data_IF_257437434655
#
_entry.id   IF_257437434655
#
_cell.length_a   1.000
_cell.length_b   1.000
_cell.length_c   1.000
_cell.angle_alpha   90.00
_cell.angle_beta   90.00
_cell.angle_gamma   90.00
#
_symmetry.space_group_name_H-M   'P 1'
#
loop_
_entity.id
_entity.type
_entity.pdbx_description
1 polymer ?
#
# COMPACT_ATOMS: atom_id res chain seq x y z
N UNK A 1 20.07 14.17 -48.19
CA UNK A 1 20.33 14.96 -47.27
C UNK A 1 19.56 14.88 -45.86
N UNK A 2 20.72 14.22 -44.42
CA UNK A 2 20.10 13.68 -43.56
C UNK A 2 19.10 14.66 -42.60
N UNK A 3 17.80 14.64 -41.65
CA UNK A 3 17.32 15.41 -41.21
C UNK A 3 17.79 14.50 -39.55
N UNK A 4 18.89 14.85 -38.82
CA UNK A 4 18.93 14.41 -37.65
C UNK A 4 17.78 15.31 -36.72
N UNK A 5 16.80 14.54 -36.35
CA UNK A 5 15.88 14.47 -35.33
C UNK A 5 17.03 14.91 -33.66
N UNK A 6 16.68 15.51 -32.86
CA UNK A 6 17.47 15.67 -31.66
C UNK A 6 16.59 14.44 -30.61
N UNK A 7 17.43 13.85 -30.06
CA UNK A 7 16.87 12.88 -29.28
C UNK A 7 16.84 13.27 -28.42
N UNK A 8 15.95 14.15 -27.56
CA UNK A 8 15.84 14.36 -26.15
C UNK A 8 15.60 12.60 -25.37
N UNK A 9 16.87 12.65 -24.40
CA UNK A 9 16.89 11.82 -23.12
C UNK A 9 15.79 11.92 -22.44
N UNK A 10 14.81 10.90 -22.16
CA UNK A 10 13.86 10.38 -21.17
C UNK A 10 14.26 10.57 -20.14
N UNK A 11 13.87 11.95 -18.98
CA UNK A 11 14.22 12.36 -17.86
C UNK A 11 13.73 10.96 -17.04
N UNK A 12 14.22 10.00 -16.32
CA UNK A 12 13.63 9.24 -15.50
C UNK A 12 12.60 9.53 -14.36
N UNK A 13 10.68 9.58 -15.01
CA UNK A 13 9.75 8.98 -14.94
C UNK A 13 9.66 8.42 -13.83
N UNK A 14 9.40 8.18 -12.67
CA UNK A 14 8.81 7.24 -12.28
C UNK A 14 7.31 7.21 -12.11
N UNK A 15 7.00 7.52 -13.68
CA UNK A 15 5.77 7.71 -13.78
C UNK A 15 5.69 6.99 -15.57
N UNK A 16 5.81 5.73 -15.48
CA UNK A 16 6.26 5.31 -17.25
C UNK A 16 5.25 4.90 -17.92
N UNK A 17 4.22 4.86 -18.69
CA UNK A 17 3.69 4.32 -19.62
C UNK A 17 3.28 3.06 -19.64
N UNK A 18 2.32 2.07 -19.70
CA UNK A 18 2.08 0.74 -18.89
C UNK A 18 2.34 -0.01 -19.69
N UNK A 19 3.64 -0.24 -20.18
CA UNK A 19 4.21 -1.05 -20.64
C UNK A 19 5.78 -2.27 -20.42
N UNK A 20 5.93 -1.69 -19.88
CA UNK A 20 7.40 -2.08 -19.18
C UNK A 20 7.00 -2.49 -17.46
N UNK A 21 5.94 -2.34 -16.78
CA UNK A 21 6.18 -2.96 -15.42
C UNK A 21 4.97 -3.71 -15.53
N UNK A 22 5.06 -5.00 -15.78
CA UNK A 22 4.25 -6.85 -15.38
C UNK A 22 4.12 -7.10 -14.00
N UNK A 23 4.89 -6.51 -13.12
CA UNK A 23 4.83 -6.75 -11.63
C UNK A 23 3.88 -6.40 -10.76
N UNK A 24 3.67 -7.75 -9.53
CA UNK A 24 2.59 -7.39 -8.69
C UNK A 24 3.21 -6.00 -8.05
N UNK A 25 1.69 -4.86 -8.32
CA UNK A 25 2.19 -3.65 -7.72
C UNK A 25 2.67 -3.38 -6.19
N UNK A 26 3.48 -2.65 -5.73
CA UNK A 26 3.71 -2.64 -4.09
C UNK A 26 3.55 -1.32 -4.17
N UNK A 27 3.55 -0.62 -2.82
CA UNK A 27 3.13 0.49 -2.08
C UNK A 27 3.87 0.71 -0.94
N UNK A 28 4.50 1.58 -1.11
CA UNK A 28 5.22 2.92 0.24
C UNK A 28 4.62 3.83 1.02
N UNK A 29 3.86 4.14 1.85
CA UNK A 29 3.10 4.48 2.62
C UNK A 29 3.56 5.49 4.02
N UNK A 30 3.41 6.31 4.28
CA UNK A 30 3.41 7.15 5.27
C UNK A 30 2.32 7.63 6.22
N UNK A 31 1.82 6.97 7.38
CA UNK A 31 0.83 6.79 7.99
C UNK A 31 0.88 7.53 9.49
N UNK A 32 1.95 8.40 9.44
CA UNK A 32 2.19 9.37 10.93
C UNK A 32 1.84 10.94 10.95
N UNK A 33 1.50 10.97 9.19
CA UNK A 33 0.79 12.57 9.26
C UNK A 33 -0.63 12.39 9.77
N UNK A 34 -1.16 13.16 10.29
CA UNK A 34 -2.51 13.82 10.52
C UNK A 34 -3.00 13.12 9.80
N UNK A 35 -3.30 13.31 7.94
CA UNK A 35 -3.91 13.32 6.89
C UNK A 35 -3.27 11.74 6.62
N UNK A 36 -3.99 10.44 6.74
CA UNK A 36 -3.57 9.48 5.95
C UNK A 36 -4.14 9.62 4.54
N UNK A 37 -2.97 8.33 3.67
CA UNK A 37 -3.23 8.85 2.14
C UNK A 37 -4.89 7.54 2.08
N UNK A 38 -5.06 6.90 2.81
CA UNK A 38 -6.61 5.77 2.77
C UNK A 38 -7.58 6.62 4.30
N UNK A 39 -8.59 6.84 4.11
CA UNK A 39 -9.23 7.33 5.12
C UNK A 39 -10.48 6.64 5.28
N UNK A 40 -10.30 5.62 6.61
CA UNK A 40 -11.92 4.77 6.55
C UNK A 40 -12.64 5.69 7.53
N UNK A 41 -13.76 6.03 7.17
CA UNK A 41 -14.79 6.56 8.04
C UNK A 41 -16.26 6.13 8.53
N UNK A 42 -15.99 5.14 9.63
CA UNK A 42 -16.98 4.99 10.09
C UNK A 42 -18.06 5.69 10.65
N UNK A 43 -18.99 5.52 10.08
CA UNK A 43 -20.66 6.67 10.81
C UNK A 43 -21.44 5.82 11.42
N UNK A 44 -21.65 4.53 11.72
CA UNK A 44 -22.02 3.47 12.39
C UNK A 44 -21.12 2.31 12.57
N UNK A 45 -20.27 1.89 13.71
CA UNK A 45 -19.78 0.54 13.88
C UNK A 45 -20.52 -0.36 12.99
N UNK A 46 -20.02 -1.63 12.82
CA UNK A 46 -20.79 -3.00 12.54
C UNK A 46 -21.27 -3.90 13.66
N UNK A 47 -22.00 -3.49 13.44
CA UNK A 47 -22.98 -4.62 14.94
C UNK A 47 -23.46 -5.69 14.46
N UNK A 48 -22.99 -6.55 14.68
CA UNK A 48 -23.47 -8.06 14.33
C UNK A 48 -24.52 -8.57 15.31
N UNK A 49 -25.23 -8.33 14.84
CA UNK A 49 -26.97 -8.97 15.54
C UNK A 49 -27.36 -10.57 15.30
N UNK A 50 -27.17 -11.04 16.27
CA UNK A 50 -27.39 -12.53 15.86
C UNK A 50 -29.28 -12.30 17.13
N UNK A 51 -29.69 -13.35 16.16
CA UNK A 51 -31.28 -14.01 16.77
C UNK A 51 -31.10 -15.15 16.65
N UNK A 52 -30.54 -16.00 17.76
CA UNK A 52 -30.14 -17.30 17.70
C UNK A 52 -30.93 -17.79 19.10
N UNK A 53 -31.52 -17.51 19.65
CA UNK A 53 -32.33 -17.54 21.13
C UNK A 53 -33.55 -18.57 20.32
N UNK A 54 -33.56 -20.11 21.43
CA UNK A 54 -34.31 -20.98 20.94
C UNK A 54 -35.79 -20.50 21.61
N UNK A 55 -36.03 -19.48 22.38
CA UNK A 55 -37.27 -18.73 23.01
C UNK A 55 -37.80 -17.81 22.09
N UNK A 56 -37.10 -17.27 21.02
CA UNK A 56 -37.40 -16.37 20.10
C UNK A 56 -38.67 -16.51 19.40
N UNK A 57 -39.69 -15.84 19.14
CA UNK A 57 -41.05 -16.07 18.49
C UNK A 57 -40.63 -16.65 17.23
N UNK A 58 -39.36 -15.58 16.52
CA UNK A 58 -39.32 -15.95 15.03
C UNK A 58 -38.61 -17.50 14.83
N UNK A 59 -37.80 -18.03 15.56
CA UNK A 59 -37.05 -19.25 15.77
C UNK A 59 -37.93 -20.36 15.77
N UNK A 60 -38.81 -20.34 17.15
CA UNK A 60 -39.80 -20.92 17.19
C UNK A 60 -40.82 -21.25 15.96
N UNK A 61 -41.46 -20.19 14.95
CA UNK A 61 -42.45 -20.50 14.14
C UNK A 61 -42.45 -21.04 13.34
N UNK A 62 -40.35 -20.24 12.71
CA UNK A 62 -39.60 -20.32 11.59
C UNK A 62 -38.62 -21.60 11.54
N UNK A 63 -38.34 -22.18 12.45
CA UNK A 63 -37.20 -23.16 12.56
C UNK A 63 -35.73 -22.30 11.76
N UNK A 64 -35.92 -21.27 11.61
CA UNK A 64 -34.49 -20.07 11.43
C UNK A 64 -34.08 -19.37 12.11
N UNK A 65 -32.43 -18.99 12.21
CA UNK A 65 -31.83 -18.93 13.06
C UNK A 65 -31.43 -17.21 11.65
N UNK A 66 -31.51 -16.11 12.45
CA UNK A 66 -31.17 -14.36 11.96
C UNK A 66 -29.87 -14.01 12.51
N UNK A 67 -28.82 -13.95 11.39
CA UNK A 67 -27.75 -13.30 11.53
C UNK A 67 -27.69 -11.87 10.43
N UNK A 68 -27.40 -10.92 11.33
CA UNK A 68 -27.33 -9.35 10.36
C UNK A 68 -26.11 -9.01 10.93
N UNK A 69 -25.59 -7.62 10.07
CA UNK A 69 -25.07 -6.81 10.09
C UNK A 69 -25.17 -5.42 9.89
N UNK A 70 -25.94 -4.23 10.75
CA UNK A 70 -25.80 -3.40 10.50
C UNK A 70 -24.77 -2.58 10.64
N UNK A 71 -24.16 -1.60 9.28
CA UNK A 71 -22.89 -0.89 9.63
C UNK A 71 -22.78 0.21 8.47
N UNK A 72 -22.33 1.40 8.68
CA UNK A 72 -22.20 2.37 7.55
C UNK A 72 -20.91 2.90 7.49
N UNK A 73 -19.97 2.54 6.74
CA UNK A 73 -18.87 3.62 6.60
C UNK A 73 -18.60 3.93 4.95
N UNK A 74 -17.57 4.56 5.24
CA UNK A 74 -16.72 4.90 3.90
C UNK A 74 -15.89 4.84 3.88
N UNK A 75 -14.98 4.85 2.45
CA UNK A 75 -13.16 5.25 2.05
C UNK A 75 -13.55 5.84 1.27
N UNK A 76 -12.25 7.12 1.75
CA UNK A 76 -12.06 8.45 1.32
C UNK A 76 -10.34 8.59 0.93
N UNK A 77 -9.69 8.83 -0.22
CA UNK A 77 -8.29 9.03 -0.56
C UNK A 77 -8.35 10.56 0.11
N UNK A 78 -7.08 10.38 1.30
CA UNK A 78 -6.44 11.62 1.36
C UNK A 78 -5.63 11.82 0.61
N UNK A 79 -4.27 12.49 0.98
CA UNK A 79 -3.26 13.43 0.29
C UNK A 79 -2.59 12.32 -0.53
N UNK A 80 -2.06 12.62 -1.82
CA UNK A 80 -1.21 11.44 -2.55
C UNK A 80 0.09 11.71 -2.32
N UNK A 81 0.64 12.47 -2.01
CA UNK A 81 1.76 12.96 -1.31
C UNK A 81 2.71 11.87 -0.42
N UNK A 82 1.48 11.67 0.58
CA UNK A 82 1.53 10.62 1.60
C UNK A 82 1.59 9.02 0.99
N UNK A 83 1.94 8.47 -0.47
CA UNK A 83 1.86 7.21 -1.04
C UNK A 83 2.82 7.41 -1.86
N UNK A 84 3.27 6.45 -2.45
CA UNK A 84 3.76 6.21 -3.51
C UNK A 84 3.81 4.42 -3.96
N UNK A 85 3.06 4.26 -5.34
CA UNK A 85 3.10 2.86 -5.86
C UNK A 85 4.28 2.75 -6.93
N UNK A 86 4.25 1.54 -7.17
CA UNK A 86 5.29 0.96 -8.38
C UNK A 86 4.92 -0.45 -8.38
N UNK A 87 4.87 -0.66 -9.74
CA UNK A 87 5.20 -1.89 -10.10
C UNK A 87 5.96 -2.82 -10.98
N UNK A 88 7.36 -1.86 -10.57
CA UNK A 88 8.66 -2.44 -11.15
C UNK A 88 8.72 -3.67 -9.93
N UNK A 89 9.62 -4.23 -10.42
CA UNK A 89 10.40 -5.43 -9.29
C UNK A 89 10.39 -5.13 -8.00
N UNK A 90 10.26 -5.76 -6.90
CA UNK A 90 10.81 -5.28 -5.64
C UNK A 90 11.98 -5.32 -5.12
N UNK A 91 13.42 -4.77 -5.55
CA UNK A 91 14.45 -4.66 -5.12
C UNK A 91 14.81 -3.55 -4.55
N UNK A 92 16.48 -3.57 -3.30
CA UNK A 92 16.81 -2.77 -2.66
C UNK A 92 17.06 -1.17 -3.12
N UNK A 93 17.30 -1.48 -4.46
CA UNK A 93 17.54 -0.02 -5.14
C UNK A 93 15.84 0.57 -5.74
N UNK A 94 14.96 -0.10 -5.84
CA UNK A 94 13.72 0.41 -6.02
C UNK A 94 13.14 0.59 -5.00
N UNK A 95 13.60 0.22 -3.87
CA UNK A 95 12.67 0.19 -2.19
C UNK A 95 13.75 1.66 -2.40
N UNK A 96 15.00 2.24 -2.25
CA UNK A 96 15.50 3.06 -1.99
C UNK A 96 15.02 4.68 -3.09
N UNK A 97 14.72 4.35 -4.37
CA UNK A 97 14.24 5.34 -5.20
C UNK A 97 12.44 5.61 -4.76
N UNK A 98 12.20 4.44 -4.34
CA UNK A 98 10.47 5.02 -3.95
C UNK A 98 10.63 5.67 -2.64
N UNK A 99 11.87 5.71 -1.45
CA UNK A 99 11.97 6.39 -0.13
C UNK A 99 12.11 7.50 -0.50
N UNK A 100 13.49 7.58 -1.78
CA UNK A 100 13.55 8.93 -1.93
C UNK A 100 12.48 10.09 -2.20
N UNK A 101 12.20 9.37 -3.16
CA UNK A 101 11.07 10.09 -4.18
C UNK A 101 9.52 10.92 -3.25
N UNK A 102 9.44 9.56 -1.53
CA UNK A 102 8.37 10.44 -0.57
C UNK A 102 9.06 11.41 0.46
N UNK A 103 10.59 11.00 0.73
CA UNK A 103 11.31 12.27 1.52
C UNK A 103 11.52 12.74 0.99
N UNK A 104 11.80 13.38 -0.66
CA UNK A 104 12.24 14.17 -1.34
C UNK A 104 10.37 15.65 -1.94
N UNK A 105 9.74 15.11 -1.48
CA UNK A 105 8.72 15.88 -1.84
C UNK A 105 8.42 16.56 -1.02
N UNK A 106 8.25 18.45 -1.12
CA UNK A 106 8.04 19.53 -0.94
C UNK A 106 7.06 20.13 -1.43
N UNK A 107 7.00 20.88 -0.05
CA UNK A 107 5.45 21.97 -0.11
C UNK A 107 5.79 22.81 -1.33
N UNK A 108 4.51 23.53 -1.85
CA UNK A 108 4.54 24.86 -2.84
C UNK A 108 5.86 26.16 -2.55
N UNK A 109 5.97 26.14 -1.22
CA UNK A 109 6.86 27.24 -0.69
C UNK A 109 8.45 26.80 -0.20
N UNK A 110 8.62 25.22 -0.90
CA UNK A 110 10.01 24.79 -1.03
C UNK A 110 10.63 24.13 0.12
N UNK A 111 9.40 23.97 1.46
CA UNK A 111 9.67 23.67 2.36
C UNK A 111 9.35 21.84 2.67
N UNK A 112 10.31 21.03 2.89
CA UNK A 112 10.45 19.39 3.01
C UNK A 112 8.62 19.41 3.68
N UNK A 113 7.87 18.43 3.16
CA UNK A 113 6.87 17.95 3.90
C UNK A 113 6.71 17.01 4.82
N UNK A 114 8.00 16.57 5.06
CA UNK A 114 7.83 15.93 6.54
C UNK A 114 7.77 14.32 6.56
N UNK A 115 7.36 13.97 5.32
CA UNK A 115 6.71 12.91 5.09
C UNK A 115 8.05 11.57 5.12
N UNK A 116 7.68 10.61 6.08
CA UNK A 116 8.61 9.59 6.25
C UNK A 116 7.97 8.22 5.75
N UNK A 117 8.10 7.30 4.92
CA UNK A 117 8.15 6.04 4.46
C UNK A 117 7.78 4.79 6.33
N UNK A 118 6.76 4.47 6.43
CA UNK A 118 6.39 3.87 7.70
C UNK A 118 5.73 2.60 7.48
N UNK A 119 4.85 2.76 6.48
CA UNK A 119 3.93 0.89 6.05
C UNK A 119 4.79 0.67 4.38
N UNK A 120 5.24 -0.59 4.05
CA UNK A 120 5.16 -0.97 3.01
C UNK A 120 4.16 -1.96 2.93
N UNK A 121 3.12 -2.05 2.47
CA UNK A 121 2.00 -3.03 1.34
C UNK A 121 2.32 -3.28 0.16
N UNK A 122 2.52 -4.84 0.53
CA UNK A 122 2.66 -5.80 -0.54
C UNK A 122 1.88 -6.93 -1.13
N UNK A 123 1.59 -7.28 -2.18
CA UNK A 123 0.81 -8.19 -2.36
C UNK A 123 1.73 -9.74 -2.11
N UNK A 124 0.95 -10.55 -2.28
CA UNK A 124 1.46 -12.15 -1.93
C UNK A 124 2.27 -12.75 -2.88
N UNK A 125 2.42 -12.56 -4.24
CA UNK A 125 3.65 -12.81 -4.69
C UNK A 125 5.25 -11.74 -4.12
N UNK A 126 5.04 -10.31 -3.74
CA UNK A 126 6.62 -10.04 -3.76
C UNK A 126 6.33 -10.12 -1.91
N UNK A 127 5.82 -10.68 -1.06
CA UNK A 127 6.07 -11.12 0.35
C UNK A 127 7.14 -11.64 0.80
N UNK A 128 7.49 -12.38 -0.11
CA UNK A 128 9.13 -12.64 0.33
C UNK A 128 10.47 -11.87 -0.38
N UNK A 129 10.33 -11.23 -1.16
CA UNK A 129 11.03 -10.09 -1.62
C UNK A 129 10.90 -8.71 -0.37
N UNK A 130 10.08 -8.61 -0.02
CA UNK A 130 9.64 -7.50 1.52
C UNK A 130 10.38 -8.41 2.16
N UNK A 131 9.82 -9.22 2.79
CA UNK A 131 10.62 -9.93 4.37
C UNK A 131 11.78 -9.99 3.37
N UNK A 132 12.54 -10.23 2.55
CA UNK A 132 14.17 -10.11 2.07
C UNK A 132 15.34 -8.64 2.66
N UNK A 133 14.42 -7.58 1.95
CA UNK A 133 14.63 -6.57 2.62
C UNK A 133 14.39 -5.75 3.37
N UNK A 134 13.41 -6.38 4.27
CA UNK A 134 13.09 -5.50 5.78
C UNK A 134 13.04 -6.24 7.14
N UNK A 135 12.89 -7.68 7.18
CA UNK A 135 13.15 -8.69 7.90
C UNK A 135 14.73 -9.50 7.95
N UNK A 136 15.39 -9.37 7.12
CA UNK A 136 16.33 -9.82 7.12
C UNK A 136 17.39 -9.39 7.57
N UNK A 137 18.19 -9.74 8.51
CA UNK A 137 19.06 -8.95 8.73
C UNK A 137 20.62 -9.15 8.33
N UNK A 138 20.92 -10.05 7.16
CA UNK A 138 22.09 -10.03 7.06
C UNK A 138 21.12 -10.56 4.82
N UNK A 139 22.34 -9.83 4.04
CA UNK A 139 21.85 -9.49 2.58
C UNK A 139 22.51 -10.70 1.89
N UNK A 140 23.76 -11.27 1.96
CA UNK A 140 24.26 -12.57 1.67
C UNK A 140 25.32 -13.27 2.95
N UNK A 141 24.70 -13.21 4.20
CA UNK A 141 25.82 -14.29 5.05
C UNK A 141 26.23 -14.00 5.69
N UNK A 142 26.89 -12.62 5.38
CA UNK A 142 27.72 -11.23 5.86
C UNK A 142 27.68 -9.88 6.39
N UNK A 143 26.67 -9.62 5.33
CA UNK A 143 27.15 -7.92 5.36
C UNK A 143 25.73 -7.45 6.00
N UNK A 144 25.76 -6.78 7.12
CA UNK A 144 24.45 -6.24 7.70
C UNK A 144 23.55 -5.39 6.64
N UNK A 145 22.17 -5.77 6.53
CA UNK A 145 21.11 -4.88 6.01
C UNK A 145 20.98 -3.65 6.23
N UNK A 146 21.09 -2.65 5.25
CA UNK A 146 20.78 -1.46 6.15
C UNK A 146 19.20 -1.14 6.17
N UNK A 147 18.57 -1.56 5.87
CA UNK A 147 17.21 -1.51 5.57
C UNK A 147 16.35 -2.35 6.38
N UNK A 148 17.12 -2.91 7.54
CA UNK A 148 16.36 -3.81 8.82
C UNK A 148 15.73 -3.08 9.72
N UNK A 149 14.12 -3.61 9.58
CA UNK A 149 13.29 -2.57 10.45
C UNK A 149 12.47 -1.38 10.15
N UNK A 150 13.25 -0.76 8.89
CA UNK A 150 12.77 0.43 8.73
C UNK A 150 11.48 0.83 8.57
N UNK A 151 10.63 -0.18 7.71
CA UNK A 151 8.97 -0.10 7.50
C UNK A 151 8.29 -1.43 8.21
N UNK A 152 6.92 -1.15 8.40
CA UNK A 152 6.01 -2.15 8.99
C UNK A 152 5.78 -3.13 7.35
N UNK A 153 5.50 -4.05 7.43
CA UNK A 153 5.17 -4.89 5.91
C UNK A 153 3.98 -5.50 6.63
N UNK A 154 3.00 -4.62 5.51
CA UNK A 154 1.34 -5.05 5.74
C UNK A 154 1.18 -6.39 4.49
N UNK A 155 0.93 -7.16 4.45
CA UNK A 155 0.86 -8.10 2.96
C UNK A 155 -1.03 -8.15 3.00
N UNK A 156 -1.27 -7.52 1.92
CA UNK A 156 -2.60 -7.69 1.81
C UNK A 156 -2.88 -8.54 0.39
N UNK A 157 -3.59 -9.49 1.09
CA UNK A 157 -4.30 -10.58 -0.63
C UNK A 157 -4.90 -10.02 -1.35
N UNK A 158 -5.62 -8.98 -1.42
CA UNK A 158 -6.65 -7.97 -2.69
C UNK A 158 -5.77 -7.94 -3.42
N UNK A 159 -4.46 -7.10 -3.38
CA UNK A 159 -3.58 -6.44 -4.69
C UNK A 159 -2.63 -8.15 -5.30
N UNK A 160 -3.41 -8.23 -6.36
CA UNK A 160 -3.12 -9.25 -7.27
C UNK A 160 -2.87 -8.88 -8.41
N UNK A 161 -2.22 -9.47 -9.44
CA UNK A 161 -1.80 -8.71 -10.79
C UNK A 161 -3.07 -9.89 -11.76
N UNK A 162 -4.09 -9.46 -12.21
CA UNK A 162 -5.00 -10.06 -13.13
C UNK A 162 -4.10 -11.17 -14.08
N UNK A 163 -4.30 -12.75 -14.01
CA UNK A 163 -3.53 -13.19 -14.60
C UNK A 163 -3.46 -13.05 -16.51
#
# INVERSE_FOLDING_TARGET
MKTTRWATAPAATLSAPPASDQGEPWFLIDDSQVLKPIIWQTRRAFKFEALDDLNSEHTFKNNEFLYGVDGRCNAGFGFWQTAVGSRAALTAENYEKASNLLLGMKATNGEPLGIRPTTLVVGPKNRAAAKRIIDAMLVNGGDSNIWYKDVDIVVSPFITTPA
#
